data_IF_486453352962
#
_entry.id   IF_486453352962
#
_cell.length_a   1.000
_cell.length_b   1.000
_cell.length_c   1.000
_cell.angle_alpha   90.00
_cell.angle_beta   90.00
_cell.angle_gamma   90.00
#
_symmetry.space_group_name_H-M   'P 1'
#
loop_
_entity.id
_entity.type
_entity.pdbx_description
1 polymer ?
#
# COMPACT_ATOMS: atom_id res chain seq x y z
N UNK A 1 -15.91 8.50 -14.28
CA UNK A 1 -15.95 7.89 -12.92
C UNK A 1 -16.06 9.23 -12.14
N UNK A 2 -17.04 8.89 -11.67
CA UNK A 2 -17.31 10.49 -10.12
C UNK A 2 -16.40 9.89 -8.96
N UNK A 3 -15.27 10.33 -8.97
CA UNK A 3 -14.20 10.24 -7.51
C UNK A 3 -15.33 11.18 -6.71
N UNK A 4 -14.78 10.66 -5.31
CA UNK A 4 -14.48 11.41 -4.36
C UNK A 4 -13.27 12.19 -3.69
N UNK A 5 -12.82 13.02 -4.12
CA UNK A 5 -11.45 13.40 -3.26
C UNK A 5 -11.22 13.83 -2.02
N UNK A 6 -12.48 13.99 -1.49
CA UNK A 6 -12.67 14.30 0.65
C UNK A 6 -12.97 13.26 0.87
N UNK A 7 -13.65 11.92 0.80
CA UNK A 7 -13.28 10.85 1.24
C UNK A 7 -12.14 10.16 1.18
N UNK A 8 -11.09 10.08 -0.38
CA UNK A 8 -10.15 9.66 -0.77
C UNK A 8 -9.17 10.38 1.10
N UNK A 9 -9.28 11.90 0.53
CA UNK A 9 -7.82 12.27 1.72
C UNK A 9 -8.18 11.56 2.93
N UNK A 10 -9.44 12.01 3.30
CA UNK A 10 -9.85 11.22 4.63
C UNK A 10 -9.02 9.80 5.29
N UNK A 11 -9.29 9.29 4.49
CA UNK A 11 -8.91 7.86 4.23
C UNK A 11 -7.24 7.96 3.82
N UNK A 12 -6.97 8.35 3.40
CA UNK A 12 -5.33 8.48 3.44
C UNK A 12 -5.03 9.04 4.53
N UNK A 13 -5.11 10.03 5.10
CA UNK A 13 -4.37 10.79 6.11
C UNK A 13 -4.81 9.71 7.69
N UNK A 14 -5.90 8.55 7.67
CA UNK A 14 -6.29 8.21 8.87
C UNK A 14 -5.19 6.87 8.33
N UNK A 15 -4.74 6.37 7.31
CA UNK A 15 -3.89 5.28 6.81
C UNK A 15 -2.48 6.08 7.04
N UNK A 16 -2.12 7.28 6.91
CA UNK A 16 -0.25 8.13 7.07
C UNK A 16 -0.69 8.28 8.80
N UNK A 17 -1.81 8.23 9.39
CA UNK A 17 -1.44 8.53 11.14
C UNK A 17 -1.23 6.83 11.60
N UNK A 18 -1.09 5.65 11.11
CA UNK A 18 -1.26 4.39 11.51
C UNK A 18 0.88 4.27 11.59
N UNK A 19 1.24 4.28 12.43
CA UNK A 19 2.84 4.18 12.50
C UNK A 19 3.64 2.62 11.95
N UNK A 20 2.26 1.72 12.05
CA UNK A 20 2.40 0.57 11.82
C UNK A 20 2.03 -0.22 9.82
N UNK A 21 1.70 1.15 9.64
CA UNK A 21 1.70 0.44 8.01
C UNK A 21 2.30 1.21 7.41
N UNK A 22 2.97 1.12 6.47
CA UNK A 22 3.82 1.58 5.53
C UNK A 22 2.57 2.51 4.15
N UNK A 23 2.27 3.28 4.51
CA UNK A 23 1.23 4.06 3.42
C UNK A 23 1.81 4.62 2.25
N UNK A 24 3.49 4.72 2.16
CA UNK A 24 4.22 5.71 1.31
C UNK A 24 3.79 4.85 -0.27
N UNK A 25 3.61 3.10 0.08
CA UNK A 25 3.35 2.83 -1.55
C UNK A 25 2.21 2.01 -1.49
N UNK A 26 1.02 3.03 -0.75
CA UNK A 26 -0.09 2.17 -0.33
C UNK A 26 -0.87 3.44 -1.42
N UNK A 27 -1.82 3.20 -2.65
CA UNK A 27 -2.88 4.43 -3.36
C UNK A 27 -4.17 3.97 -2.83
N UNK A 28 -4.62 5.14 -2.87
CA UNK A 28 -5.86 5.10 -2.12
C UNK A 28 -6.89 5.92 -3.33
N UNK A 29 -8.20 4.84 -3.60
CA UNK A 29 -9.27 5.35 -4.95
C UNK A 29 -10.68 5.55 -4.08
N UNK A 30 -11.21 6.74 -4.12
CA UNK A 30 -12.51 6.66 -3.48
C UNK A 30 -13.54 7.05 -4.56
N UNK A 31 -14.66 6.62 -4.38
CA UNK A 31 -15.65 6.63 -5.41
C UNK A 31 -16.92 7.89 -4.58
N UNK A 32 -17.67 8.10 -5.30
CA UNK A 32 -18.76 9.26 -5.04
C UNK A 32 -19.96 8.18 -4.31
N UNK A 33 -20.16 6.82 -4.64
CA UNK A 33 -20.72 5.83 -3.70
C UNK A 33 -20.31 5.49 -2.57
N UNK A 34 -19.13 5.62 -2.27
CA UNK A 34 -18.34 4.86 -1.10
C UNK A 34 -17.76 3.91 -0.92
N UNK A 35 -17.14 3.77 -2.30
CA UNK A 35 -16.66 2.46 -2.66
C UNK A 35 -14.82 2.90 -2.45
N UNK A 36 -14.37 2.37 -1.88
CA UNK A 36 -12.62 2.39 -1.93
C UNK A 36 -11.94 1.44 -2.10
N UNK A 37 -10.77 1.61 -3.02
CA UNK A 37 -9.91 0.94 -3.09
C UNK A 37 -8.49 0.73 -2.95
N UNK A 38 -7.82 0.12 -2.18
CA UNK A 38 -6.22 0.44 -1.66
C UNK A 38 -5.56 -1.04 -2.44
N UNK A 39 -4.73 0.05 -3.71
CA UNK A 39 -4.09 -0.70 -3.86
C UNK A 39 -2.50 -0.35 -3.70
N UNK A 40 -1.86 -1.28 -3.94
CA UNK A 40 -0.17 -1.58 -4.01
C UNK A 40 0.37 -2.23 -3.30
N UNK A 41 1.89 -2.05 -2.53
CA UNK A 41 2.04 -2.98 -1.74
C UNK A 41 2.83 -2.67 -0.19
N UNK A 42 2.77 -4.27 0.71
CA UNK A 42 3.00 -4.32 2.12
C UNK A 42 3.88 -5.07 2.30
N UNK A 43 4.51 -4.46 3.44
CA UNK A 43 5.78 -5.62 3.72
C UNK A 43 4.67 -6.98 4.44
N UNK A 44 3.90 -6.94 5.58
CA UNK A 44 3.20 -7.69 6.60
C UNK A 44 1.79 -7.45 5.95
N UNK A 45 1.23 -8.78 6.35
CA UNK A 45 -0.65 -9.55 5.82
C UNK A 45 -1.08 -8.57 7.51
N UNK A 46 -0.77 -8.40 8.50
CA UNK A 46 -1.08 -7.18 9.14
C UNK A 46 -1.53 -6.14 8.67
N UNK A 47 -0.19 -5.34 8.02
CA UNK A 47 -0.62 -4.04 7.67
C UNK A 47 -2.09 -3.82 6.61
N UNK A 48 -1.83 -5.40 5.42
CA UNK A 48 -2.81 -5.43 4.94
C UNK A 48 -4.69 -5.10 5.12
N UNK A 49 -4.59 -6.08 6.47
CA UNK A 49 -5.88 -6.21 7.22
C UNK A 49 -5.93 -4.93 7.85
N UNK A 50 -4.81 -3.92 8.34
CA UNK A 50 -5.27 -2.90 9.23
C UNK A 50 -5.74 -1.98 8.12
N UNK A 51 -5.01 -1.82 7.10
CA UNK A 51 -5.23 -1.04 6.30
C UNK A 51 -7.19 -0.69 5.94
N UNK A 52 -7.50 -2.04 5.35
CA UNK A 52 -8.71 -2.37 5.20
C UNK A 52 -9.52 -2.16 6.14
N UNK A 53 -9.57 -2.43 7.58
CA UNK A 53 -10.00 -1.85 8.86
C UNK A 53 -10.00 -0.16 9.04
N UNK A 54 -8.97 0.03 8.83
CA UNK A 54 -9.14 1.55 8.75
C UNK A 54 -9.73 2.43 7.86
N UNK A 55 -9.83 1.92 6.59
CA UNK A 55 -10.45 2.35 5.36
C UNK A 55 -11.91 2.34 5.87
N UNK A 56 -12.61 1.29 5.96
CA UNK A 56 -14.04 0.89 6.81
C UNK A 56 -14.38 1.66 7.71
N UNK A 57 -13.20 2.03 8.21
CA UNK A 57 -13.76 2.87 9.96
C UNK A 57 -14.01 4.53 9.73
N UNK A 58 -13.18 4.82 8.15
CA UNK A 58 -14.23 5.87 7.63
C UNK A 58 -15.75 6.19 7.23
N UNK A 59 -16.15 7.68 7.76
CA UNK A 59 -17.55 7.78 7.80
C UNK A 59 -17.47 7.98 5.81
N UNK A 60 -19.08 7.22 6.01
CA UNK A 60 -19.14 7.45 3.93
C UNK A 60 -18.79 6.22 3.56
N UNK A 61 -17.62 5.53 3.86
CA UNK A 61 -17.27 4.57 3.36
C UNK A 61 -18.25 3.09 3.31
N UNK A 62 -18.68 2.47 2.20
CA UNK A 62 -19.90 1.70 1.91
C UNK A 62 -18.99 0.38 1.38
N UNK A 63 -18.23 0.06 1.17
CA UNK A 63 -17.49 -0.97 0.61
C UNK A 63 -15.58 -0.54 0.43
N UNK A 64 -15.14 -1.03 0.78
CA UNK A 64 -13.55 -1.39 0.60
C UNK A 64 -12.96 -2.77 -0.27
N UNK A 65 -12.18 -2.30 -1.15
CA UNK A 65 -11.93 -3.26 -1.96
C UNK A 65 -10.09 -3.92 -1.46
N UNK A 66 -9.96 -4.40 -1.04
CA UNK A 66 -8.40 -4.79 -1.21
C UNK A 66 -7.74 -5.25 -2.14
N UNK A 67 -6.99 -4.70 -2.72
CA UNK A 67 -5.93 -4.73 -4.02
C UNK A 67 -4.49 -4.22 -3.64
N UNK A 68 -3.90 -4.66 -2.41
CA UNK A 68 -2.49 -4.40 -1.63
C UNK A 68 -2.41 -6.10 -1.95
N UNK A 69 -1.02 -6.16 -2.77
CA UNK A 69 -0.10 -7.22 -2.25
C UNK A 69 0.92 -7.60 -1.07
N UNK A 70 0.71 -8.64 -0.52
CA UNK A 70 2.08 -9.13 0.65
C UNK A 70 3.09 -9.31 0.18
N UNK A 71 4.28 -8.19 0.24
CA UNK A 71 5.57 -8.68 -0.57
C UNK A 71 6.51 -8.21 0.83
N UNK A 72 6.84 -9.78 1.72
CA UNK A 72 7.57 -9.79 2.54
C UNK A 72 9.37 -9.50 1.87
N UNK A 73 10.20 -9.01 2.71
CA UNK A 73 11.45 -8.34 2.94
C UNK A 73 12.40 -9.44 2.82
N UNK A 74 13.32 -9.60 1.74
CA UNK A 74 13.58 -10.60 1.44
C UNK A 74 13.34 -11.64 0.49
N UNK A 75 11.89 -11.51 0.17
CA UNK A 75 11.27 -12.18 -1.13
C UNK A 75 11.22 -10.87 -2.47
N UNK A 76 11.79 -11.33 -3.32
CA UNK A 76 11.50 -10.59 -5.09
C UNK A 76 10.67 -10.39 -5.19
N UNK A 77 10.28 -8.96 -5.37
CA UNK A 77 9.15 -8.50 -6.25
C UNK A 77 9.09 -9.36 -7.23
N UNK A 78 8.18 -10.63 -7.71
CA UNK A 78 7.36 -11.16 -8.62
C UNK A 78 7.71 -10.91 -9.64
N UNK A 79 9.08 -11.04 -10.72
CA UNK A 79 9.15 -10.38 -12.11
C UNK A 79 7.77 -10.38 -13.14
N UNK A 80 6.47 -10.76 -12.86
CA UNK A 80 5.57 -10.76 -13.72
C UNK A 80 4.66 -9.53 -13.33
N UNK A 81 5.19 -8.60 -12.14
CA UNK A 81 4.58 -7.29 -12.25
C UNK A 81 5.50 -6.30 -12.60
N UNK A 82 6.96 -6.29 -12.54
CA UNK A 82 7.93 -5.52 -13.04
C UNK A 82 7.73 -4.74 -14.80
N UNK A 83 6.84 -5.09 -15.41
CA UNK A 83 6.44 -4.31 -16.90
C UNK A 83 6.16 -3.18 -16.76
N UNK A 84 5.32 -2.34 -15.54
CA UNK A 84 5.23 -1.31 -15.07
C UNK A 84 5.63 0.13 -14.36
N UNK A 85 7.23 -0.90 -13.54
CA UNK A 85 7.86 0.19 -12.69
C UNK A 85 9.15 0.22 -12.90
N UNK A 86 10.06 0.13 -14.56
CA UNK A 86 11.23 0.67 -14.83
C UNK A 86 11.49 2.36 -14.26
N UNK A 87 11.71 2.49 -13.26
CA UNK A 87 12.66 3.77 -12.96
C UNK A 87 13.70 2.75 -12.16
N UNK A 88 15.02 2.69 -12.71
CA UNK A 88 16.06 1.83 -12.56
C UNK A 88 16.87 2.33 -10.96
N UNK A 89 17.26 1.53 -10.42
CA UNK A 89 18.46 1.87 -9.53
C UNK A 89 19.30 0.10 -9.58
N UNK A 90 20.60 0.81 -9.93
CA UNK A 90 21.23 -0.02 -10.31
C UNK A 90 21.95 -0.63 -8.69
N UNK A 91 21.95 -1.62 -8.80
CA UNK A 91 23.18 -2.43 -8.49
C UNK A 91 24.10 -1.71 -7.01
N UNK A 92 24.63 -1.88 -6.04
CA UNK A 92 25.67 -2.47 -5.52
C UNK A 92 25.44 -3.31 -3.90
N UNK A 93 25.20 -4.92 -3.97
CA UNK A 93 26.77 -5.31 -3.94
C UNK A 93 27.27 -4.83 -2.33
N UNK A 94 26.63 -5.75 -1.38
CA UNK A 94 27.07 -7.29 -0.73
C UNK A 94 28.49 -7.28 -0.84
N UNK A 95 29.18 -7.01 0.30
CA UNK A 95 30.23 -8.45 0.82
C UNK A 95 29.99 -8.22 2.41
N UNK A 96 29.90 -8.49 3.37
CA UNK A 96 30.67 -8.60 4.69
C UNK A 96 32.09 -9.74 4.60
N UNK A 97 32.56 -8.47 5.44
CA UNK A 97 33.89 -9.31 5.80
C UNK A 97 34.09 -8.98 7.51
N UNK A 98 34.45 -10.53 7.99
CA UNK A 98 34.80 -9.79 9.62
C UNK A 98 35.67 -10.20 10.05
N UNK A 99 36.53 -9.86 11.02
CA UNK A 99 37.56 -9.51 11.65
C UNK A 99 38.86 -10.73 10.93
N UNK A 100 40.31 -9.95 11.16
CA UNK A 100 41.07 -9.25 13.09
C UNK A 100 41.81 -8.48 12.45
#
# INVERSE_FOLDING_TARGET
MNTDPQLQQEVTKKLQGYPKIDATHIRVAATKAGYVILGGYVRHFTEKVDAVQIAKSVKGVNSVTDDIDVIPPGQEVPKWHESTYDLGDGSDGGASEAGD
#
